data_IF_793440424133
#
_entry.id   IF_793440424133
#
_cell.length_a   1.000
_cell.length_b   1.000
_cell.length_c   1.000
_cell.angle_alpha   90.00
_cell.angle_beta   90.00
_cell.angle_gamma   90.00
#
_symmetry.space_group_name_H-M   'P 1'
#
loop_
_entity.id
_entity.type
_entity.pdbx_description
1 polymer ?
#
# COMPACT_ATOMS: atom_id res chain seq x y z
N UNK A 1 26.88 21.44 -5.77
CA UNK A 1 25.37 20.79 -6.42
C UNK A 1 24.02 20.90 -6.18
N UNK A 2 23.32 21.71 -6.35
CA UNK A 2 21.89 21.56 -6.33
C UNK A 2 21.19 19.96 -6.36
N UNK A 3 20.55 19.58 -5.38
CA UNK A 3 19.97 18.15 -5.80
C UNK A 3 18.48 18.51 -6.84
N UNK A 4 18.29 18.31 -7.75
CA UNK A 4 17.13 18.80 -8.56
C UNK A 4 16.00 18.05 -7.69
N UNK A 5 15.05 18.56 -7.27
CA UNK A 5 13.62 17.93 -6.80
C UNK A 5 13.04 16.95 -6.82
N UNK A 6 13.09 15.55 -6.76
CA UNK A 6 12.40 14.24 -7.51
C UNK A 6 11.03 14.83 -7.57
N UNK A 7 11.02 14.53 -8.82
CA UNK A 7 9.37 14.71 -9.64
C UNK A 7 9.40 13.14 -10.18
N UNK A 8 8.16 12.81 -9.60
CA UNK A 8 7.65 11.28 -10.29
C UNK A 8 8.01 11.21 -11.56
N UNK A 9 6.93 12.36 -12.48
CA UNK A 9 7.01 11.47 -13.57
C UNK A 9 8.04 11.97 -14.99
N UNK A 10 9.49 12.06 -14.18
CA UNK A 10 11.00 12.73 -14.94
C UNK A 10 11.62 11.82 -14.85
N UNK A 11 10.99 10.28 -14.57
CA UNK A 11 11.85 8.82 -14.14
C UNK A 11 10.55 7.76 -15.41
N UNK A 12 9.57 8.39 -15.57
CA UNK A 12 9.04 7.43 -17.04
C UNK A 12 9.54 8.18 -18.19
N UNK A 13 9.62 7.08 -19.30
CA UNK A 13 9.94 7.06 -20.50
C UNK A 13 9.01 8.62 -21.00
N UNK A 14 7.71 8.15 -20.58
CA UNK A 14 6.78 9.59 -21.25
C UNK A 14 6.09 9.98 -20.27
N UNK A 15 6.73 11.12 -20.08
CA UNK A 15 6.03 12.35 -18.77
C UNK A 15 4.58 11.98 -18.76
N UNK A 16 3.72 12.73 -20.16
CA UNK A 16 2.60 13.01 -20.06
C UNK A 16 1.38 11.42 -20.07
N UNK A 17 2.38 10.18 -20.09
CA UNK A 17 1.43 8.73 -19.61
C UNK A 17 1.29 8.57 -18.34
N UNK A 18 2.40 8.94 -17.69
CA UNK A 18 2.17 8.89 -15.98
C UNK A 18 0.77 9.34 -15.59
N UNK A 19 0.43 7.99 -15.07
CA UNK A 19 -1.02 7.88 -14.31
C UNK A 19 -2.26 7.47 -15.15
N UNK A 20 -1.66 7.39 -16.26
CA UNK A 20 -2.67 7.15 -17.13
C UNK A 20 -2.60 5.69 -18.45
N UNK A 21 -1.25 5.38 -18.76
CA UNK A 21 -1.09 4.47 -19.29
C UNK A 21 -0.94 3.24 -18.73
N UNK A 22 -1.49 2.32 -18.96
CA UNK A 22 -1.22 0.83 -18.53
C UNK A 22 0.09 0.26 -18.90
N UNK A 23 0.72 0.59 -20.01
CA UNK A 23 1.72 0.31 -20.66
C UNK A 23 2.89 1.15 -20.43
N UNK A 24 3.24 1.74 -19.23
CA UNK A 24 4.06 2.99 -19.46
C UNK A 24 5.50 2.30 -19.26
N UNK A 25 6.37 1.97 -19.85
CA UNK A 25 7.70 1.68 -19.64
C UNK A 25 8.53 3.28 -18.47
N UNK A 26 9.03 2.15 -17.67
CA UNK A 26 10.11 3.03 -16.67
C UNK A 26 11.77 2.70 -17.55
N UNK A 27 12.17 3.49 -17.88
CA UNK A 27 14.23 3.23 -17.80
C UNK A 27 14.10 2.22 -16.87
N UNK A 28 14.99 1.23 -16.89
CA UNK A 28 15.98 0.66 -15.81
C UNK A 28 16.76 1.77 -15.26
N UNK A 29 16.12 2.29 -14.55
CA UNK A 29 16.86 3.08 -13.66
C UNK A 29 17.03 2.69 -12.29
N UNK A 30 18.76 2.35 -12.51
CA UNK A 30 19.35 1.72 -11.09
C UNK A 30 19.22 2.62 -9.79
N UNK A 31 18.44 2.50 -9.45
CA UNK A 31 18.16 3.37 -8.14
C UNK A 31 16.92 3.37 -7.28
N UNK A 32 16.84 3.58 -6.15
CA UNK A 32 15.44 3.86 -5.40
C UNK A 32 14.15 4.44 -5.88
N UNK A 33 14.76 6.06 -6.88
CA UNK A 33 13.83 6.75 -7.35
C UNK A 33 12.98 6.51 -8.75
N UNK A 34 13.54 5.48 -9.32
CA UNK A 34 13.09 4.58 -10.17
C UNK A 34 11.92 3.81 -9.65
N UNK A 35 12.45 2.96 -9.17
CA UNK A 35 11.08 2.18 -8.25
C UNK A 35 10.05 3.33 -7.82
N UNK A 36 10.63 3.97 -6.79
CA UNK A 36 9.36 4.97 -6.41
C UNK A 36 8.75 5.94 -7.13
N UNK A 37 9.04 5.84 -8.54
CA UNK A 37 8.35 6.65 -9.80
C UNK A 37 7.05 5.47 -10.17
N UNK A 38 7.85 4.38 -10.18
CA UNK A 38 6.91 3.46 -10.84
C UNK A 38 6.17 2.83 -9.98
N UNK A 39 6.32 2.85 -9.01
CA UNK A 39 5.48 2.46 -7.25
C UNK A 39 4.26 3.79 -7.06
N UNK A 40 4.80 5.39 -7.48
CA UNK A 40 3.74 6.06 -7.70
C UNK A 40 2.68 6.12 -9.40
N UNK A 41 3.22 6.09 -10.16
CA UNK A 41 2.73 5.46 -11.26
C UNK A 41 1.53 4.53 -11.03
N UNK A 42 1.70 3.17 -10.57
CA UNK A 42 1.06 2.57 -10.63
C UNK A 42 -0.29 3.00 -9.40
N UNK A 43 0.11 3.41 -8.49
CA UNK A 43 -1.07 4.43 -7.73
C UNK A 43 -1.77 5.38 -8.17
N UNK A 44 -1.36 6.30 -8.69
CA UNK A 44 -1.90 7.04 -9.52
C UNK A 44 -3.13 6.58 -10.21
N UNK A 45 -2.71 5.96 -11.53
CA UNK A 45 -3.73 4.81 -12.29
C UNK A 45 -4.74 4.34 -11.28
N UNK A 46 -4.13 3.69 -10.11
CA UNK A 46 -5.68 3.00 -9.61
C UNK A 46 -6.53 3.96 -9.10
N UNK A 47 -6.57 4.94 -8.35
CA UNK A 47 -6.67 6.24 -8.07
C UNK A 47 -7.81 6.63 -9.03
N UNK A 48 -7.21 7.05 -10.37
CA UNK A 48 -7.64 7.21 -11.67
C UNK A 48 -8.83 6.07 -12.09
N UNK A 49 -8.77 5.01 -11.84
CA UNK A 49 -9.89 3.88 -12.39
C UNK A 49 -10.87 3.91 -11.49
N UNK A 50 -10.53 3.99 -10.39
CA UNK A 50 -11.20 4.03 -8.70
C UNK A 50 -12.33 5.78 -8.98
N UNK A 51 -11.69 6.18 -9.40
CA UNK A 51 -12.77 7.78 -9.72
C UNK A 51 -13.29 6.99 -10.42
N UNK A 52 -13.01 6.64 -11.68
CA UNK A 52 -14.21 6.73 -13.26
C UNK A 52 -15.19 5.69 -12.81
N UNK A 53 -14.92 4.60 -11.84
CA UNK A 53 -15.59 3.58 -11.45
C UNK A 53 -16.72 4.46 -10.57
N UNK A 54 -16.48 4.94 -9.57
CA UNK A 54 -17.14 6.28 -8.74
C UNK A 54 -18.18 6.43 -9.79
N UNK A 55 -17.80 6.97 -10.95
CA UNK A 55 -18.37 7.96 -12.15
C UNK A 55 -18.20 9.45 -11.52
N UNK A 56 -16.98 9.85 -10.93
CA UNK A 56 -16.57 11.03 -10.41
C UNK A 56 -15.71 11.44 -10.98
N UNK A 57 -15.35 12.93 -11.64
CA UNK A 57 -14.48 13.59 -11.42
C UNK A 57 -12.96 13.85 -10.64
N UNK A 58 -11.98 13.94 -11.73
CA UNK A 58 -10.57 14.51 -10.50
C UNK A 58 -10.98 15.73 -9.83
N UNK A 59 -11.95 16.94 -10.22
CA UNK A 59 -12.16 17.81 -9.19
C UNK A 59 -13.66 17.38 -8.16
N UNK A 60 -14.11 16.46 -8.58
CA UNK A 60 -14.95 15.85 -7.53
C UNK A 60 -14.82 15.70 -6.14
N UNK A 61 -13.47 14.59 -6.82
CA UNK A 61 -12.55 13.79 -5.70
C UNK A 61 -11.74 14.79 -4.82
N UNK A 62 -10.86 15.38 -5.68
CA UNK A 62 -10.11 16.68 -4.71
C UNK A 62 -10.70 17.93 -3.75
N UNK A 63 -12.38 17.52 -4.26
CA UNK A 63 -13.85 18.29 -2.82
C UNK A 63 -13.91 17.52 -1.95
N UNK A 64 -13.96 16.12 -2.44
CA UNK A 64 -14.79 15.30 -1.11
C UNK A 64 -12.79 14.66 -0.81
N UNK A 65 -11.99 15.10 -1.46
CA UNK A 65 -10.56 14.82 -0.27
C UNK A 65 -10.01 16.15 0.46
N UNK A 66 -10.88 16.83 0.50
CA UNK A 66 -10.71 18.13 1.04
C UNK A 66 -9.10 19.01 0.40
N UNK A 67 -8.74 18.67 -0.70
CA UNK A 67 -7.35 19.30 -1.56
C UNK A 67 -8.08 20.39 -2.92
N UNK A 68 -7.21 21.15 -2.99
CA UNK A 68 -7.41 21.33 -4.46
C UNK A 68 -7.08 20.53 -5.27
N UNK A 69 -8.42 21.14 -6.75
CA UNK A 69 -8.27 20.03 -7.84
C UNK A 69 -6.21 20.72 -8.77
N UNK A 70 -5.92 21.84 -8.45
CA UNK A 70 -4.54 21.60 -8.75
C UNK A 70 -3.78 20.76 -8.24
N UNK A 71 -3.62 20.54 -7.16
CA UNK A 71 -2.73 19.63 -6.08
C UNK A 71 -3.03 18.40 -7.01
N UNK A 72 -4.14 17.67 -6.73
CA UNK A 72 -4.75 16.58 -7.45
C UNK A 72 -4.55 15.86 -8.72
N UNK A 73 -4.43 17.18 -10.02
CA UNK A 73 -3.77 17.12 -11.15
C UNK A 73 -2.41 17.18 -11.23
N UNK A 74 -1.66 17.73 -10.49
CA UNK A 74 -0.21 17.56 -10.42
C UNK A 74 0.80 16.19 -9.67
N UNK A 75 -0.63 15.52 -8.51
CA UNK A 75 -0.43 14.09 -8.02
C UNK A 75 -0.20 13.31 -9.12
N UNK A 76 -1.81 13.12 -9.62
CA UNK A 76 -2.33 12.28 -10.41
C UNK A 76 -1.44 12.16 -11.71
N UNK A 77 -0.71 13.33 -12.13
CA UNK A 77 0.11 13.52 -13.69
C UNK A 77 1.93 12.97 -12.59
N UNK A 78 2.25 13.01 -11.49
CA UNK A 78 3.09 12.51 -11.13
C UNK A 78 4.14 13.79 -11.09
N UNK A 79 3.65 15.06 -11.05
CA UNK A 79 4.23 16.78 -10.65
C UNK A 79 4.63 16.66 -9.08
N UNK A 80 3.24 16.08 -8.48
CA UNK A 80 3.84 16.12 -7.21
C UNK A 80 3.62 14.52 -6.61
N UNK A 81 4.67 14.57 -5.42
CA UNK A 81 4.80 13.22 -4.68
C UNK A 81 4.11 12.95 -4.06
N UNK A 82 2.96 11.79 -4.85
CA UNK A 82 2.20 11.01 -4.01
C UNK A 82 2.67 10.74 -2.41
N UNK A 83 1.28 11.10 -1.30
CA UNK A 83 2.38 10.91 -0.28
C UNK A 83 1.55 9.66 0.15
N UNK A 84 1.52 9.04 1.57
CA UNK A 84 1.21 7.56 2.33
C UNK A 84 -0.59 8.36 2.44
N UNK A 85 -0.42 9.67 2.95
CA UNK A 85 -1.79 10.26 3.79
C UNK A 85 -2.53 10.51 1.91
N UNK A 86 -2.14 10.51 1.01
CA UNK A 86 -3.22 10.50 -0.16
C UNK A 86 -3.54 9.53 -0.29
N UNK A 87 -2.86 8.33 -0.45
CA UNK A 87 -3.35 6.82 -0.38
C UNK A 87 -3.85 6.27 0.24
N UNK A 88 -3.96 6.84 1.69
CA UNK A 88 -4.85 6.15 2.99
C UNK A 88 -6.47 7.27 2.63
N UNK A 89 -6.22 8.18 2.18
CA UNK A 89 -7.59 9.20 2.11
C UNK A 89 -8.16 8.62 0.50
N UNK A 90 -7.58 8.07 -0.15
CA UNK A 90 -7.85 7.66 -1.56
C UNK A 90 -8.27 5.82 -1.40
N UNK A 91 -7.88 5.45 -0.64
CA UNK A 91 -9.05 4.18 0.26
C UNK A 91 -9.76 4.13 0.96
N UNK A 92 -9.80 5.18 1.79
CA UNK A 92 -11.66 5.21 2.44
C UNK A 92 -12.50 5.99 1.41
N UNK A 93 -11.90 7.43 0.45
CA UNK A 93 -13.08 7.71 -0.72
C UNK A 93 -13.30 6.76 -1.60
N UNK A 94 -12.73 5.99 -2.04
CA UNK A 94 -12.68 5.35 -3.41
C UNK A 94 -12.66 3.96 -3.42
N UNK A 95 -12.52 3.47 -2.42
CA UNK A 95 -12.66 1.82 -1.78
C UNK A 95 -10.94 1.22 -2.11
N UNK A 96 -10.81 0.10 -2.21
CA UNK A 96 -9.31 -0.67 -2.23
C UNK A 96 -8.75 -0.66 -3.08
N UNK A 97 -7.74 0.99 -2.96
CA UNK A 97 -6.87 1.12 -4.57
C UNK A 97 -5.35 0.54 -3.76
N UNK A 98 -4.89 0.62 -2.62
CA UNK A 98 -3.64 -0.10 -2.03
C UNK A 98 -3.75 -1.45 -1.48
N UNK A 99 -2.50 -2.33 -1.62
CA UNK A 99 -2.71 -3.40 -1.41
C UNK A 99 -2.78 -3.58 0.26
N UNK A 100 -2.76 -2.50 1.14
CA UNK A 100 -2.67 -2.35 2.42
C UNK A 100 -4.43 -2.57 2.53
N UNK A 101 -5.05 -1.60 1.62
CA UNK A 101 -6.78 -1.57 1.94
C UNK A 101 -7.38 -2.87 1.34
N UNK A 102 -6.61 -3.58 0.40
CA UNK A 102 -6.67 -5.11 -0.27
C UNK A 102 -6.89 -6.70 0.70
N UNK A 103 -5.45 -6.45 1.17
CA UNK A 103 -5.24 -7.49 2.22
C UNK A 103 -6.07 -7.65 3.03
N UNK A 104 -7.52 -6.60 3.12
CA UNK A 104 -8.17 -6.53 4.71
C UNK A 104 -7.75 -5.68 5.87
N UNK A 105 -8.54 -5.95 6.69
CA UNK A 105 -8.19 -5.87 7.95
C UNK A 105 -7.09 -6.30 8.23
N UNK A 106 -6.07 -6.27 8.91
CA UNK A 106 -5.14 -7.79 9.79
C UNK A 106 -6.15 -8.31 10.75
N UNK A 107 -6.04 -9.40 10.17
CA UNK A 107 -7.22 -10.55 10.46
C UNK A 107 -6.45 -10.55 12.44
N UNK A 108 -7.30 -10.47 13.28
CA UNK A 108 -6.93 -11.27 14.59
C UNK A 108 -6.21 -12.67 14.66
N UNK A 109 -5.20 -12.82 14.48
CA UNK A 109 -4.87 -14.43 14.82
C UNK A 109 -6.15 -14.91 15.67
N UNK A 110 -6.11 -16.26 15.15
CA UNK A 110 -6.99 -16.82 15.75
C UNK A 110 -6.30 -17.53 17.40
N UNK A 111 -7.60 -17.84 17.97
CA UNK A 111 -6.53 -18.31 19.32
C UNK A 111 -5.67 -19.61 19.09
N UNK A 112 -5.70 -20.42 17.88
CA UNK A 112 -4.82 -21.23 17.58
C UNK A 112 -3.37 -20.86 17.31
N UNK A 113 -3.97 -19.67 15.83
CA UNK A 113 -2.32 -18.66 15.43
C UNK A 113 -1.68 -18.60 16.99
N UNK A 114 -2.57 -17.50 17.73
CA UNK A 114 -1.93 -17.14 19.09
C UNK A 114 -1.07 -17.92 19.75
N UNK A 115 -1.60 -19.11 20.03
CA UNK A 115 -1.10 -20.08 20.75
C UNK A 115 0.65 -20.83 20.05
N UNK A 116 0.55 -20.60 18.62
CA UNK A 116 1.43 -21.18 17.68
C UNK A 116 2.82 -19.69 17.58
N UNK A 117 1.85 -18.49 17.48
CA UNK A 117 2.98 -17.43 17.84
C UNK A 117 3.80 -17.30 18.97
N UNK A 118 2.74 -17.45 20.08
CA UNK A 118 3.34 -17.69 21.44
C UNK A 118 4.63 -18.79 21.90
N UNK A 119 4.50 -20.50 20.84
CA UNK A 119 5.08 -20.96 21.54
C UNK A 119 6.32 -21.00 20.28
N UNK A 120 6.20 -19.85 19.08
CA UNK A 120 7.48 -19.78 18.16
C UNK A 120 8.05 -19.01 19.01
N UNK A 121 7.70 -18.17 19.44
CA UNK A 121 8.30 -16.93 20.28
C UNK A 121 8.91 -17.62 21.61
N UNK A 122 8.56 -18.49 22.25
CA UNK A 122 9.12 -19.23 23.32
C UNK A 122 10.75 -19.84 23.19
N UNK A 123 9.78 -20.69 21.77
CA UNK A 123 11.27 -21.18 21.31
C UNK A 123 12.74 -20.11 20.76
N UNK A 124 12.20 -19.14 20.42
CA UNK A 124 12.83 -17.89 19.67
C UNK A 124 13.66 -17.72 21.02
N UNK A 125 13.31 -17.72 21.73
CA UNK A 125 13.64 -16.60 23.40
C UNK A 125 14.55 -17.64 23.88
N UNK A 126 14.86 -18.81 23.82
CA UNK A 126 15.38 -20.18 24.18
C UNK A 126 15.10 -20.64 25.82
N UNK A 127 13.65 -20.02 25.92
CA UNK A 127 12.91 -20.12 27.35
C UNK A 127 12.37 -21.37 26.81
N UNK A 128 12.58 -22.85 27.53
CA UNK A 128 12.10 -23.68 27.39
C UNK A 128 10.07 -23.66 28.43
N UNK A 129 9.17 -23.92 27.08
CA UNK A 129 8.14 -23.67 27.52
C UNK A 129 7.95 -24.95 29.04
N UNK A 130 7.46 -24.82 30.24
CA UNK A 130 7.22 -25.68 31.28
C UNK A 130 6.29 -26.25 30.66
N UNK A 131 6.98 -27.89 30.71
CA UNK A 131 6.42 -28.78 30.27
C UNK A 131 5.00 -29.20 31.47
N UNK A 132 4.45 -29.50 31.20
CA UNK A 132 2.99 -29.71 31.84
C UNK A 132 2.29 -31.48 31.87
N UNK A 133 2.64 -32.11 32.12
CA UNK A 133 2.56 -33.27 32.29
C UNK A 133 0.87 -33.36 31.88
N UNK A 134 0.57 -33.94 30.45
CA UNK A 134 -0.93 -33.99 30.56
C UNK A 134 -1.19 -35.46 31.49
N UNK A 135 -2.46 -35.01 32.60
CA UNK A 135 -2.70 -36.44 33.41
C UNK A 135 -3.58 -36.99 32.33
N UNK A 136 -3.17 -38.08 31.88
CA UNK A 136 -3.60 -39.31 31.48
C UNK A 136 -4.64 -39.65 32.09
N UNK A 137 -6.41 -39.85 31.47
CA UNK A 137 -6.98 -40.99 32.56
C UNK A 137 -6.90 -41.98 32.90
N UNK A 138 -6.34 -42.71 34.14
CA UNK A 138 -6.46 -44.14 34.15
C UNK A 138 -7.64 -44.99 33.13
N UNK A 139 -6.60 -45.61 32.38
CA UNK A 139 -7.83 -46.82 31.84
C UNK A 139 -8.30 -47.63 32.85
N UNK A 140 -9.61 -47.92 32.39
CA UNK A 140 -10.60 -48.37 33.44
C UNK A 140 -10.37 -49.73 32.42
N UNK A 141 -10.06 -50.65 33.25
CA UNK A 141 -9.95 -52.38 33.41
C UNK A 141 -11.54 -52.60 33.85
#
# INVERSE_FOLDING_TARGET
MAYSKYVPAHYAHSKWMFGRGRKTTFPPVDGPLGWASEMQHLYAMRIRDAIAQKGWTVVVYAEKAGCTADHMFKLLRGEAILKLEDIALADQLLGPVSEFARAGPPRTPTAEEEILLNAAEQIRSGSPAPWRPQKFPPKRT
#
